data_IF_846428662689
#
_entry.id   IF_846428662689
#
_cell.length_a   1.000
_cell.length_b   1.000
_cell.length_c   1.000
_cell.angle_alpha   90.00
_cell.angle_beta   90.00
_cell.angle_gamma   90.00
#
_symmetry.space_group_name_H-M   'P 1'
#
loop_
_entity.id
_entity.type
_entity.pdbx_description
1 polymer ?
#
# COMPACT_ATOMS: atom_id res chain seq x y z
N UNK A 1 -22.89 0.73 -7.83
CA UNK A 1 -22.06 0.19 -6.53
C UNK A 1 -20.87 0.75 -6.57
N UNK A 2 -20.91 0.78 -4.77
CA UNK A 2 -19.56 1.69 -4.42
C UNK A 2 -19.01 1.35 -3.75
N UNK A 3 -17.56 1.07 -3.97
CA UNK A 3 -16.58 0.62 -2.98
C UNK A 3 -15.47 1.49 -2.49
N UNK A 4 -14.95 1.17 -1.48
CA UNK A 4 -14.42 2.18 -0.49
C UNK A 4 -12.99 1.21 0.00
N UNK A 5 -11.26 1.25 -0.25
CA UNK A 5 -10.71 1.17 0.49
C UNK A 5 -10.19 1.74 1.36
N UNK A 6 -9.89 1.06 2.72
CA UNK A 6 -9.13 1.55 3.96
C UNK A 6 -7.73 1.24 3.95
N UNK A 7 -7.09 2.71 3.72
CA UNK A 7 -5.72 2.14 3.68
C UNK A 7 -4.97 3.24 4.84
N UNK A 8 -5.42 2.74 5.66
CA UNK A 8 -4.83 3.04 7.36
C UNK A 8 -3.28 2.34 7.33
N UNK A 9 -2.78 2.85 8.38
CA UNK A 9 -1.70 2.31 9.56
C UNK A 9 -0.26 2.98 8.49
N UNK A 10 0.73 3.32 9.26
CA UNK A 10 2.29 3.61 8.49
C UNK A 10 3.20 2.23 8.23
N UNK A 11 2.72 1.81 8.38
CA UNK A 11 3.86 -0.16 7.91
C UNK A 11 5.49 0.02 8.63
N UNK A 12 5.11 0.39 10.17
CA UNK A 12 6.36 0.27 11.24
C UNK A 12 7.20 -0.97 10.92
N UNK A 13 6.90 -1.90 10.55
CA UNK A 13 7.37 -3.68 11.01
C UNK A 13 7.75 -3.63 9.13
N UNK A 14 7.86 -3.00 8.39
CA UNK A 14 8.30 -2.84 7.36
C UNK A 14 9.38 -1.86 7.18
N UNK A 15 9.73 -1.17 8.50
CA UNK A 15 11.06 -0.62 7.83
C UNK A 15 12.09 -1.07 7.65
N UNK A 16 13.09 -0.73 6.93
CA UNK A 16 13.43 0.67 6.37
C UNK A 16 12.91 1.12 5.16
N UNK A 17 12.04 -0.32 4.45
CA UNK A 17 11.74 0.33 3.42
C UNK A 17 9.67 1.16 3.85
N UNK A 18 9.05 0.96 4.78
CA UNK A 18 7.91 1.97 4.74
C UNK A 18 8.63 3.25 5.61
N UNK A 19 8.71 4.47 5.67
CA UNK A 19 8.66 5.72 6.15
C UNK A 19 7.17 6.70 6.10
N UNK A 20 7.22 7.67 6.42
CA UNK A 20 6.38 8.43 7.39
C UNK A 20 5.66 8.82 5.90
N UNK A 21 7.15 9.36 5.43
CA UNK A 21 6.06 9.89 3.70
C UNK A 21 6.08 9.09 2.87
N UNK A 22 5.93 7.18 2.95
CA UNK A 22 5.99 6.37 2.37
C UNK A 22 5.48 5.45 2.66
N UNK A 23 3.99 5.32 3.07
CA UNK A 23 3.53 4.22 4.26
C UNK A 23 3.39 3.25 3.18
N UNK A 24 3.49 2.11 3.90
CA UNK A 24 2.81 0.12 3.08
C UNK A 24 2.38 0.30 2.00
N UNK A 25 1.13 1.35 2.04
CA UNK A 25 0.17 1.06 0.94
C UNK A 25 0.45 1.11 -0.45
N UNK A 26 1.75 2.50 -0.08
CA UNK A 26 2.49 2.98 -1.60
C UNK A 26 3.76 1.92 -1.81
N UNK A 27 4.17 1.34 -1.43
CA UNK A 27 5.07 0.26 -1.34
C UNK A 27 4.57 -0.91 -2.96
N UNK A 28 5.83 -1.14 -3.42
CA UNK A 28 5.47 -2.23 -4.43
C UNK A 28 5.92 -3.68 -4.33
N UNK A 29 5.64 -3.94 -2.89
CA UNK A 29 5.62 -5.28 -2.27
C UNK A 29 5.24 -6.77 -3.00
N UNK A 30 4.41 -6.29 -3.82
CA UNK A 30 3.05 -7.29 -4.61
C UNK A 30 3.75 -8.04 -5.51
N UNK A 31 3.00 -8.78 -6.63
CA UNK A 31 3.93 -9.63 -7.52
C UNK A 31 3.66 -8.93 -9.07
N UNK A 32 3.34 -7.56 -8.92
CA UNK A 32 3.40 -6.42 -10.18
C UNK A 32 4.29 -5.16 -9.84
N UNK A 33 4.63 -4.89 -10.54
CA UNK A 33 5.41 -3.06 -10.19
C UNK A 33 4.69 -2.01 -9.63
N UNK A 34 3.63 -2.56 -9.48
CA UNK A 34 2.34 -1.48 -8.75
C UNK A 34 2.66 -1.24 -7.43
N UNK A 35 2.14 -0.34 -6.47
CA UNK A 35 1.88 -0.17 -5.65
C UNK A 35 0.84 -1.36 -4.70
N UNK A 36 0.38 -1.06 -3.45
CA UNK A 36 -0.43 -2.06 -2.99
C UNK A 36 -1.37 -1.68 -2.90
N UNK A 37 -1.86 -0.49 -2.95
CA UNK A 37 -2.94 0.36 -3.34
C UNK A 37 -3.34 0.39 -4.68
N UNK A 38 -2.60 -0.08 -5.63
CA UNK A 38 -3.27 0.27 -6.75
C UNK A 38 -3.34 -0.99 -7.53
N UNK A 39 -2.99 -2.05 -6.78
CA UNK A 39 -3.00 -3.61 -7.03
C UNK A 39 -4.66 -3.78 -6.41
N UNK A 40 -4.96 -3.59 -4.65
CA UNK A 40 -6.01 -3.46 -4.67
C UNK A 40 -7.19 -2.52 -5.49
N UNK A 41 -7.02 -1.46 -5.90
CA UNK A 41 -8.15 -0.94 -6.74
C UNK A 41 -8.18 -1.79 -8.21
N UNK A 42 -7.52 -2.41 -8.65
CA UNK A 42 -7.41 -3.36 -9.96
C UNK A 42 -8.01 -4.35 -9.54
N UNK A 43 -8.45 -5.16 -8.68
CA UNK A 43 -9.50 -6.48 -8.33
C UNK A 43 -10.65 -6.09 -8.06
#
# INVERSE_FOLDING_TARGET
>A
MIAMILAGGVGTRLWPYSRSMTPKQFLNLGSTHESLFQETCTR
#
